data_IF_852333910385
#
_entry.id   IF_852333910385
#
_cell.length_a   1.000
_cell.length_b   1.000
_cell.length_c   1.000
_cell.angle_alpha   90.00
_cell.angle_beta   90.00
_cell.angle_gamma   90.00
#
_symmetry.space_group_name_H-M   'P 1'
#
loop_
_entity.id
_entity.type
_entity.pdbx_description
1 polymer ?
#
# COMPACT_ATOMS: atom_id res chain seq x y z
N UNK A 1 0.74 16.78 -8.67
CA UNK A 1 0.47 15.98 -7.70
C UNK A 1 -1.02 14.82 -8.15
N UNK A 2 -0.32 13.33 -8.43
CA UNK A 2 -1.04 11.90 -9.13
C UNK A 2 -1.68 11.28 -7.43
N UNK A 3 -2.77 11.05 -7.59
CA UNK A 3 -3.58 9.89 -6.96
C UNK A 3 -3.75 8.48 -7.37
N UNK A 4 -3.52 7.65 -7.03
CA UNK A 4 -3.58 6.22 -7.52
C UNK A 4 -4.12 5.30 -6.65
N UNK A 5 -5.21 4.64 -6.75
CA UNK A 5 -5.53 3.47 -6.03
C UNK A 5 -5.55 2.04 -6.68
N UNK A 6 -5.02 1.40 -5.52
CA UNK A 6 -4.37 0.00 -6.06
C UNK A 6 -4.81 -1.41 -5.10
N UNK A 7 -5.10 -2.36 -5.69
CA UNK A 7 -5.69 -3.28 -4.93
C UNK A 7 -4.41 -4.30 -5.19
N UNK A 8 -4.03 -5.38 -4.69
CA UNK A 8 -3.05 -6.25 -4.41
C UNK A 8 -3.46 -8.10 -4.37
N UNK A 9 -3.21 -8.55 -4.88
CA UNK A 9 -4.25 -10.02 -4.84
C UNK A 9 -3.10 -11.26 -4.25
N UNK A 10 -3.30 -11.88 -4.17
CA UNK A 10 -2.61 -13.24 -3.95
C UNK A 10 -1.60 -13.27 -2.14
N UNK A 11 -0.94 -13.66 -1.91
CA UNK A 11 0.32 -14.26 -0.28
C UNK A 11 0.97 -12.61 -0.14
N UNK A 12 -0.03 -11.83 0.10
CA UNK A 12 0.18 -10.38 0.38
C UNK A 12 0.03 -10.03 1.77
N UNK A 13 -0.89 -11.00 2.91
CA UNK A 13 -1.09 -10.72 4.36
C UNK A 13 0.02 -11.58 4.63
N UNK A 14 0.56 -11.17 6.03
CA UNK A 14 1.75 -12.06 7.35
C UNK A 14 3.17 -12.40 6.53
N UNK A 15 2.80 -11.25 5.37
CA UNK A 15 4.41 -11.21 4.58
C UNK A 15 4.67 -9.44 4.61
N UNK A 16 4.94 -9.02 5.83
CA UNK A 16 5.47 -7.71 6.50
C UNK A 16 4.74 -6.30 4.59
N UNK A 17 4.25 -6.82 4.08
CA UNK A 17 3.78 -6.13 2.38
C UNK A 17 3.61 -4.63 3.17
N UNK A 18 2.56 -4.66 3.97
CA UNK A 18 2.43 -3.17 4.62
C UNK A 18 3.24 -2.33 5.27
N UNK A 19 3.86 -2.94 6.24
CA UNK A 19 5.42 -2.04 6.82
C UNK A 19 6.22 -2.00 5.27
N UNK A 20 6.61 -2.88 4.45
CA UNK A 20 7.26 -2.18 3.65
C UNK A 20 7.19 -1.37 2.41
N UNK A 21 5.42 -1.38 2.00
CA UNK A 21 4.56 -0.54 1.33
C UNK A 21 4.36 1.21 2.13
N UNK A 22 4.69 1.02 3.59
CA UNK A 22 4.88 2.42 4.32
C UNK A 22 6.11 3.17 4.39
N UNK A 23 7.40 1.90 4.25
CA UNK A 23 8.61 2.25 4.42
C UNK A 23 9.43 3.25 3.41
N UNK A 24 8.63 2.84 1.53
CA UNK A 24 8.78 2.71 0.86
C UNK A 24 8.16 4.44 0.58
N UNK A 25 6.99 4.07 0.66
CA UNK A 25 6.50 5.29 0.73
C UNK A 25 6.75 6.67 1.71
N UNK A 26 7.81 6.54 2.59
CA UNK A 26 8.44 7.35 3.10
C UNK A 26 9.44 7.77 2.92
N UNK A 27 10.65 6.67 1.95
CA UNK A 27 11.78 7.29 1.29
C UNK A 27 11.12 7.60 -0.31
N UNK A 28 10.34 7.71 -0.78
CA UNK A 28 9.95 8.24 -2.27
C UNK A 28 9.31 9.54 -1.51
N UNK A 29 8.81 9.76 -0.34
CA UNK A 29 7.94 11.18 -0.09
C UNK A 29 6.72 11.15 -0.73
N UNK A 30 5.63 9.86 -1.14
CA UNK A 30 4.56 9.44 -1.27
C UNK A 30 3.47 9.58 0.15
N UNK A 31 2.50 9.79 -0.14
CA UNK A 31 1.89 10.45 1.14
C UNK A 31 0.88 9.47 0.68
N UNK A 32 -0.36 8.54 2.04
CA UNK A 32 -1.28 7.46 1.19
C UNK A 32 -1.33 6.60 2.43
N UNK A 33 -2.35 5.52 2.50
CA UNK A 33 -2.78 4.88 3.02
C UNK A 33 -2.82 3.28 2.53
N UNK A 34 -2.22 2.28 3.79
CA UNK A 34 -2.53 0.57 3.03
C UNK A 34 -3.26 -0.03 4.08
N UNK A 35 -4.23 -1.05 3.30
CA UNK A 35 -4.77 -2.13 4.56
C UNK A 35 -4.96 -2.91 3.91
N UNK A 36 -5.38 -3.72 5.13
CA UNK A 36 -5.35 -5.61 4.48
C UNK A 36 -6.73 -5.55 4.62
N UNK A 37 -7.14 -6.42 3.81
CA UNK A 37 -8.93 -6.34 3.21
C UNK A 37 -9.07 -8.18 3.78
N UNK A 38 -10.68 -8.39 4.25
CA UNK A 38 -11.25 -9.47 5.02
C UNK A 38 -11.13 -10.61 4.08
N UNK A 39 -11.29 -10.56 2.83
CA UNK A 39 -10.59 -11.35 1.47
C UNK A 39 -9.60 -11.74 1.72
N UNK A 40 -8.50 -11.47 2.23
CA UNK A 40 -6.87 -11.85 1.70
C UNK A 40 -6.15 -10.93 1.09
N UNK A 41 -6.91 -10.25 0.47
CA UNK A 41 -6.13 -8.85 -0.39
C UNK A 41 -5.68 -7.55 0.37
N UNK A 42 -4.66 -6.93 -0.23
CA UNK A 42 -4.40 -5.23 0.33
C UNK A 42 -4.87 -4.84 -0.41
N UNK A 43 -5.44 -3.25 -0.05
CA UNK A 43 -5.68 -2.13 -0.80
C UNK A 43 -5.00 -1.17 -0.42
N UNK A 44 -4.96 0.24 -1.04
CA UNK A 44 -3.98 1.35 -0.87
C UNK A 44 -4.47 2.38 -1.61
N UNK A 45 -4.12 3.62 -0.83
CA UNK A 45 -4.27 4.96 -1.83
C UNK A 45 -2.64 5.91 -2.11
N UNK A 46 -1.73 6.18 -2.86
CA UNK A 46 -0.79 6.38 -3.08
C UNK A 46 -0.77 7.94 -3.67
N UNK A 47 -0.67 8.95 -2.93
CA UNK A 47 -0.50 10.65 -3.83
C UNK A 47 0.76 10.90 -3.61
N UNK A 48 1.53 11.31 -4.96
CA UNK A 48 3.08 11.82 -5.43
C UNK A 48 2.96 12.79 -5.97
N UNK A 49 4.06 14.01 -6.14
CA UNK A 49 3.82 15.05 -6.47
C UNK A 49 4.12 14.71 -8.30
#
# INVERSE_FOLDING_TARGET
>A
MKTVYFRVKGRVQGVFFRASTKSTAETKGVSGWVKNMPDGDVEGMATGS
#
